data_IF_399225608081
#
_entry.id   IF_399225608081
#
_cell.length_a   1.000
_cell.length_b   1.000
_cell.length_c   1.000
_cell.angle_alpha   90.00
_cell.angle_beta   90.00
_cell.angle_gamma   90.00
#
_symmetry.space_group_name_H-M   'P 1'
#
loop_
_entity.id
_entity.type
_entity.pdbx_description
1 polymer ?
#
# COMPACT_ATOMS: atom_id res chain seq x y z
N UNK A 1 33.92 -43.33 12.13
CA UNK A 1 34.06 -41.20 11.80
C UNK A 1 34.32 -41.13 10.08
N UNK A 2 35.91 -41.98 10.02
CA UNK A 2 36.41 -41.95 8.95
C UNK A 2 35.79 -42.02 7.46
N UNK A 3 34.97 -42.96 7.78
CA UNK A 3 34.03 -42.68 6.38
C UNK A 3 33.32 -42.04 5.56
N UNK A 4 32.18 -41.38 6.62
CA UNK A 4 31.57 -40.13 6.26
C UNK A 4 32.53 -38.95 5.70
N UNK A 5 34.36 -38.58 5.96
CA UNK A 5 34.73 -37.59 6.06
C UNK A 5 35.60 -38.19 4.82
N UNK A 6 35.90 -38.74 3.85
CA UNK A 6 35.94 -39.66 2.73
C UNK A 6 34.91 -39.18 1.81
N UNK A 7 33.59 -39.71 2.13
CA UNK A 7 32.73 -39.35 1.11
C UNK A 7 32.23 -37.52 1.16
N UNK A 8 32.36 -36.66 2.35
CA UNK A 8 32.23 -35.24 1.91
C UNK A 8 33.79 -34.99 0.97
N UNK A 9 34.83 -35.20 0.98
CA UNK A 9 36.18 -35.05 0.24
C UNK A 9 35.73 -35.16 -1.13
N UNK A 10 35.46 -36.44 -1.42
CA UNK A 10 34.84 -37.21 -2.95
C UNK A 10 33.44 -36.43 -3.56
N UNK A 11 32.83 -35.94 -2.74
CA UNK A 11 31.41 -34.95 -3.21
C UNK A 11 32.07 -33.69 -3.28
N UNK A 12 33.12 -32.77 -2.54
CA UNK A 12 33.57 -31.58 -2.76
C UNK A 12 34.64 -31.60 -4.29
N UNK A 13 34.98 -32.78 -4.28
CA UNK A 13 36.09 -33.42 -5.78
C UNK A 13 35.10 -32.91 -6.57
N UNK A 14 34.11 -33.75 -7.28
CA UNK A 14 33.08 -34.34 -8.17
C UNK A 14 32.27 -32.34 -8.13
N UNK A 15 31.94 -31.92 -7.35
CA UNK A 15 31.59 -30.46 -7.87
C UNK A 15 32.62 -29.59 -7.73
N UNK A 16 34.09 -29.90 -7.84
CA UNK A 16 34.78 -28.76 -7.88
C UNK A 16 35.47 -28.86 -9.72
N UNK A 17 35.44 -30.73 -9.89
CA UNK A 17 35.55 -30.50 -11.28
C UNK A 17 34.47 -30.13 -12.30
N UNK A 18 33.08 -29.77 -11.98
CA UNK A 18 32.06 -29.45 -12.65
C UNK A 18 32.08 -27.95 -12.66
N UNK A 19 32.27 -27.13 -11.46
CA UNK A 19 31.94 -25.68 -10.94
C UNK A 19 33.55 -25.13 -10.78
N UNK A 20 34.90 -25.13 -11.90
CA UNK A 20 35.66 -24.77 -11.38
C UNK A 20 36.34 -23.60 -10.41
N UNK A 21 34.77 -22.72 -10.73
CA UNK A 21 35.00 -21.66 -10.21
C UNK A 21 34.41 -21.12 -8.98
N UNK A 22 34.02 -22.36 -8.27
CA UNK A 22 33.42 -22.63 -6.56
C UNK A 22 34.77 -22.47 -5.89
N UNK A 23 35.24 -22.24 -4.93
CA UNK A 23 36.59 -22.43 -3.83
C UNK A 23 35.98 -23.10 -3.34
N UNK A 24 36.69 -24.56 -2.81
CA UNK A 24 36.34 -25.50 -1.90
C UNK A 24 35.69 -25.82 -0.68
N UNK A 25 36.69 -24.16 0.25
CA UNK A 25 35.29 -23.85 1.41
C UNK A 25 34.16 -23.53 1.46
N UNK A 26 33.95 -23.46 -0.11
CA UNK A 26 32.36 -22.80 -0.23
C UNK A 26 31.35 -24.17 -0.53
N UNK A 27 32.29 -24.85 -1.35
CA UNK A 27 31.22 -25.94 -1.94
C UNK A 27 31.13 -27.24 -0.49
N UNK A 28 32.63 -27.26 0.15
CA UNK A 28 32.54 -27.79 1.78
C UNK A 28 30.87 -27.16 2.33
N UNK A 29 30.83 -25.52 2.83
CA UNK A 29 29.95 -25.31 3.59
C UNK A 29 28.55 -25.44 2.71
N UNK A 30 28.16 -25.53 1.67
CA UNK A 30 27.35 -25.39 0.87
C UNK A 30 26.87 -27.03 1.36
N UNK A 31 27.63 -28.16 1.15
CA UNK A 31 27.16 -29.42 1.53
C UNK A 31 26.72 -29.56 3.04
N UNK A 32 27.63 -29.31 3.64
CA UNK A 32 26.62 -29.08 5.03
C UNK A 32 25.53 -28.38 4.99
N UNK A 33 25.49 -27.36 4.61
CA UNK A 33 24.26 -26.57 5.25
C UNK A 33 22.84 -27.40 4.38
N UNK A 34 23.27 -28.27 3.23
CA UNK A 34 22.40 -29.11 2.40
C UNK A 34 22.32 -30.51 3.09
N UNK A 35 22.88 -30.99 3.98
CA UNK A 35 23.14 -32.07 4.97
C UNK A 35 23.68 -33.10 3.78
N UNK A 36 24.67 -32.76 3.15
CA UNK A 36 25.23 -33.91 2.14
C UNK A 36 24.34 -33.96 1.11
N UNK A 37 23.10 -32.94 0.69
CA UNK A 37 22.06 -33.55 -0.74
C UNK A 37 23.00 -32.53 -2.15
N UNK A 38 23.98 -33.45 -2.98
CA UNK A 38 24.57 -32.59 -3.94
C UNK A 38 23.72 -32.39 -4.79
N UNK A 39 22.54 -32.82 -5.18
CA UNK A 39 21.66 -32.53 -6.20
C UNK A 39 21.22 -30.49 -5.88
N UNK A 40 20.89 -30.48 -4.30
CA UNK A 40 20.72 -29.10 -4.21
C UNK A 40 22.02 -28.35 -4.36
N UNK A 41 22.82 -28.47 -3.54
CA UNK A 41 24.20 -27.98 -4.31
C UNK A 41 24.59 -28.13 -5.86
N UNK A 42 24.51 -29.02 -6.21
CA UNK A 42 24.55 -28.65 -7.69
C UNK A 42 23.62 -27.88 -8.78
N UNK A 43 22.05 -27.78 -8.03
CA UNK A 43 21.17 -26.38 -8.65
C UNK A 43 21.91 -25.49 -8.13
N UNK A 44 22.11 -25.16 -6.90
CA UNK A 44 22.63 -23.76 -6.78
C UNK A 44 23.51 -23.35 -7.53
N UNK A 45 24.98 -24.07 -7.56
CA UNK A 45 25.68 -23.98 -8.69
C UNK A 45 26.07 -23.41 -9.60
N UNK A 46 24.79 -24.50 -10.33
CA UNK A 46 24.25 -23.98 -12.03
C UNK A 46 23.36 -22.80 -11.73
N UNK A 47 22.80 -21.98 -10.78
CA UNK A 47 21.95 -20.95 -11.21
C UNK A 47 22.93 -19.78 -10.50
N UNK A 48 24.16 -20.40 -9.83
CA UNK A 48 25.18 -19.38 -9.55
C UNK A 48 26.11 -18.92 -10.73
N UNK A 49 26.36 -19.94 -11.81
CA UNK A 49 27.55 -20.21 -12.81
C UNK A 49 26.43 -19.16 -14.20
N UNK A 50 24.95 -19.69 -13.83
CA UNK A 50 23.89 -18.70 -14.70
C UNK A 50 24.54 -17.32 -14.63
N UNK A 51 23.82 -17.07 -13.37
CA UNK A 51 23.97 -15.76 -12.97
C UNK A 51 25.87 -15.01 -13.36
N UNK A 52 26.96 -15.81 -13.27
CA UNK A 52 28.30 -15.30 -13.09
C UNK A 52 28.61 -15.32 -14.61
N UNK A 53 27.90 -16.26 -15.87
CA UNK A 53 27.54 -16.30 -17.07
C UNK A 53 27.20 -14.97 -17.44
N UNK A 54 25.86 -14.70 -17.27
CA UNK A 54 24.77 -13.39 -17.58
C UNK A 54 25.86 -11.98 -17.11
N UNK A 55 26.70 -12.13 -15.72
CA UNK A 55 27.31 -10.92 -15.72
C UNK A 55 28.56 -11.16 -16.74
N UNK A 56 29.21 -11.76 -17.02
CA UNK A 56 30.75 -11.62 -17.64
C UNK A 56 30.33 -11.21 -19.18
N UNK A 57 28.71 -11.94 -19.71
CA UNK A 57 28.42 -11.30 -21.00
C UNK A 57 27.74 -10.08 -20.79
N UNK A 58 27.35 -9.16 -19.94
CA UNK A 58 27.25 -7.86 -19.79
C UNK A 58 28.40 -7.19 -19.84
N UNK A 59 29.66 -7.76 -18.68
CA UNK A 59 30.64 -6.99 -19.02
C UNK A 59 31.18 -7.00 -20.03
N UNK A 60 31.30 -7.77 -20.92
CA UNK A 60 31.61 -8.28 -22.37
C UNK A 60 31.40 -7.10 -23.45
N UNK A 61 29.88 -6.70 -22.83
CA UNK A 61 29.24 -5.70 -24.06
C UNK A 61 28.58 -4.25 -23.76
N UNK A 62 29.11 -3.77 -22.12
CA UNK A 62 28.67 -2.83 -22.12
C UNK A 62 30.24 -2.22 -21.12
N UNK A 63 31.20 -3.47 -20.59
CA UNK A 63 32.03 -3.12 -19.50
C UNK A 63 33.04 -1.19 -19.87
N UNK A 64 33.32 -1.69 -21.47
CA UNK A 64 34.20 0.00 -22.05
C UNK A 64 33.03 0.78 -21.42
N UNK A 65 31.78 0.69 -22.16
CA UNK A 65 31.02 1.78 -22.19
C UNK A 65 30.62 2.29 -20.15
N UNK A 66 30.43 1.45 -19.71
CA UNK A 66 30.28 1.32 -18.11
C UNK A 66 31.66 2.31 -17.36
N UNK A 67 32.82 1.92 -18.05
CA UNK A 67 33.72 2.24 -17.45
C UNK A 67 34.19 3.99 -18.12
N UNK A 68 33.43 4.27 -19.23
CA UNK A 68 33.59 5.63 -19.32
C UNK A 68 31.89 6.23 -18.53
N UNK A 69 30.96 5.79 -18.50
CA UNK A 69 30.12 6.32 -17.87
C UNK A 69 30.65 6.60 -16.39
N UNK A 70 30.86 5.42 -15.46
CA UNK A 70 31.58 6.24 -14.40
C UNK A 70 33.23 7.34 -14.30
N UNK A 71 33.15 7.48 -15.58
CA UNK A 71 34.77 8.90 -15.57
C UNK A 71 34.23 10.07 -16.25
N UNK A 72 33.00 9.91 -16.21
CA UNK A 72 32.16 11.28 -16.83
C UNK A 72 31.24 11.56 -16.14
N UNK A 73 30.53 10.60 -14.73
CA UNK A 73 29.33 10.79 -13.97
C UNK A 73 29.60 10.59 -12.58
N UNK A 74 29.87 11.51 -11.50
CA UNK A 74 30.65 11.50 -10.62
C UNK A 74 29.16 10.67 -9.57
N UNK A 75 28.38 10.76 -9.65
CA UNK A 75 26.86 10.10 -9.18
C UNK A 75 27.02 8.61 -9.47
N UNK A 76 27.94 8.00 -10.61
CA UNK A 76 28.29 6.73 -11.06
C UNK A 76 28.88 6.17 -10.79
N UNK A 77 30.21 6.56 -10.06
CA UNK A 77 30.90 6.41 -9.40
C UNK A 77 30.86 5.10 -7.83
N UNK A 78 29.94 5.90 -7.13
CA UNK A 78 29.32 5.48 -6.37
C UNK A 78 28.84 4.15 -6.33
N UNK A 79 28.12 3.99 -7.52
CA UNK A 79 27.56 2.67 -7.84
C UNK A 79 28.78 1.18 -8.15
N UNK A 80 28.32 0.47 -7.17
CA UNK A 80 28.85 -0.78 -7.57
C UNK A 80 28.30 -1.51 -8.92
N UNK A 81 29.56 -1.76 -9.98
CA UNK A 81 29.82 -2.02 -11.53
C UNK A 81 28.59 -3.12 -11.97
N UNK A 82 28.36 -4.25 -10.85
CA UNK A 82 27.43 -5.08 -11.18
C UNK A 82 25.94 -3.96 -11.61
N UNK A 83 25.54 -2.83 -10.65
CA UNK A 83 24.45 -2.18 -10.83
C UNK A 83 24.09 -1.55 -12.20
N UNK A 84 25.39 -0.80 -12.58
CA UNK A 84 25.25 0.22 -13.86
C UNK A 84 25.34 -0.83 -15.04
N UNK A 85 25.83 -2.17 -14.93
CA UNK A 85 25.43 -3.41 -16.09
C UNK A 85 24.35 -3.48 -15.98
N UNK A 86 23.63 -3.75 -14.94
CA UNK A 86 22.14 -3.70 -14.97
C UNK A 86 21.38 -3.17 -15.58
N UNK A 87 21.70 -1.33 -15.21
CA UNK A 87 21.39 -0.16 -15.85
C UNK A 87 21.40 -0.31 -17.17
N UNK A 88 22.66 -0.60 -18.25
CA UNK A 88 23.03 -0.64 -19.37
C UNK A 88 21.97 -1.79 -19.81
N UNK A 89 21.71 -2.91 -19.29
CA UNK A 89 21.01 -4.13 -20.18
C UNK A 89 19.70 -3.14 -19.53
N UNK A 90 19.24 -2.76 -18.61
CA UNK A 90 17.36 -2.41 -18.37
C UNK A 90 16.85 -1.52 -19.95
N UNK A 91 18.09 -0.48 -20.16
CA UNK A 91 18.00 0.63 -21.55
C UNK A 91 18.44 0.38 -22.62
N UNK A 92 18.71 -0.90 -22.72
CA UNK A 92 19.44 -1.82 -24.35
C UNK A 92 20.12 -1.20 -24.47
N UNK A 93 21.72 -1.04 -23.51
CA UNK A 93 22.80 -0.18 -23.55
C UNK A 93 22.32 1.59 -24.25
N UNK A 94 21.53 2.20 -24.25
CA UNK A 94 21.16 3.62 -24.16
C UNK A 94 22.09 4.28 -23.40
N UNK A 95 23.18 4.74 -23.61
CA UNK A 95 23.85 5.80 -22.27
C UNK A 95 23.16 6.93 -21.99
N UNK A 96 22.37 7.09 -23.00
CA UNK A 96 21.46 8.77 -22.89
C UNK A 96 20.53 8.54 -21.62
N UNK A 97 19.87 7.19 -22.16
CA UNK A 97 18.80 7.30 -20.97
C UNK A 97 19.13 6.65 -20.21
N UNK A 98 20.56 6.14 -19.76
CA UNK A 98 21.34 5.71 -18.49
C UNK A 98 21.73 7.09 -17.93
N UNK A 99 22.09 8.13 -18.27
CA UNK A 99 22.10 9.26 -17.92
C UNK A 99 21.55 9.87 -17.47
N UNK A 100 20.22 9.89 -18.33
CA UNK A 100 18.76 10.62 -17.60
C UNK A 100 18.63 9.77 -16.71
N UNK A 101 18.45 8.77 -16.48
CA UNK A 101 18.13 7.74 -15.11
C UNK A 101 18.69 8.33 -14.02
N UNK A 102 20.57 8.26 -14.18
CA UNK A 102 21.17 8.51 -12.86
C UNK A 102 21.23 10.09 -12.34
N UNK A 103 21.01 11.37 -13.43
CA UNK A 103 20.80 12.45 -12.97
C UNK A 103 19.48 12.82 -12.68
N UNK A 104 17.91 11.80 -12.53
CA UNK A 104 17.12 11.97 -11.76
C UNK A 104 17.44 10.98 -10.56
N UNK A 105 17.83 10.30 -10.21
CA UNK A 105 18.90 9.60 -9.13
C UNK A 105 19.41 10.54 -7.83
N UNK A 106 20.46 10.85 -8.87
CA UNK A 106 20.96 12.66 -8.07
C UNK A 106 20.16 13.30 -7.55
N UNK A 107 18.94 14.15 -8.71
CA UNK A 107 18.14 14.94 -8.19
C UNK A 107 17.49 14.50 -6.60
N UNK A 108 17.23 13.30 -7.17
CA UNK A 108 16.40 12.89 -6.10
C UNK A 108 16.85 12.32 -4.69
N UNK A 109 18.32 12.18 -4.98
CA UNK A 109 19.57 12.06 -3.78
C UNK A 109 20.02 13.56 -3.26
N UNK A 110 19.59 14.45 -3.78
CA UNK A 110 19.86 15.67 -3.26
C UNK A 110 18.58 16.45 -2.70
N UNK A 111 17.62 15.95 -3.33
CA UNK A 111 16.23 15.93 -2.32
C UNK A 111 15.79 15.45 -1.45
N UNK A 112 16.29 13.97 -1.16
CA UNK A 112 16.55 12.96 -0.30
C UNK A 112 17.63 13.02 0.79
N UNK A 113 18.92 13.42 0.33
CA UNK A 113 20.10 13.79 1.14
C UNK A 113 19.75 14.93 2.37
N UNK A 114 18.82 15.39 2.31
CA UNK A 114 18.53 16.14 3.54
C UNK A 114 17.62 14.66 4.94
N UNK A 115 17.62 13.46 4.09
CA UNK A 115 17.64 12.19 5.27
C UNK A 115 18.57 11.50 4.95
N UNK A 116 19.68 11.35 4.31
CA UNK A 116 20.77 11.32 4.54
C UNK A 116 20.81 10.52 6.17
N UNK A 117 21.84 9.26 6.12
CA UNK A 117 21.74 8.41 7.51
C UNK A 117 22.12 9.28 8.56
N UNK A 118 23.63 10.16 7.81
CA UNK A 118 24.14 11.34 8.62
C UNK A 118 23.38 12.42 9.20
N UNK A 119 22.18 13.17 8.04
CA UNK A 119 21.32 13.79 8.68
C UNK A 119 20.29 13.34 9.57
N UNK A 120 19.49 12.46 9.37
CA UNK A 120 18.98 11.26 10.47
C UNK A 120 19.74 11.36 12.19
N UNK A 121 20.86 11.29 11.83
CA UNK A 121 21.66 11.10 13.25
C UNK A 121 21.61 12.36 13.64
N UNK A 122 21.76 13.54 12.97
CA UNK A 122 22.20 15.22 13.27
C UNK A 122 20.60 15.42 13.84
N UNK A 123 19.69 15.10 13.08
CA UNK A 123 18.34 15.96 13.14
C UNK A 123 17.80 15.05 14.58
N UNK A 124 18.40 13.83 14.94
CA UNK A 124 17.97 13.32 16.21
C UNK A 124 19.04 13.70 17.39
N UNK A 125 19.86 14.14 17.22
CA UNK A 125 20.79 14.94 18.64
C UNK A 125 19.78 16.05 18.18
N UNK A 126 19.79 16.81 17.01
CA UNK A 126 19.22 18.22 17.17
C UNK A 126 17.79 17.91 18.27
N UNK A 127 16.63 16.87 18.33
CA UNK A 127 16.08 16.58 18.61
C UNK A 127 15.81 15.76 20.42
N UNK A 128 16.95 15.81 20.61
CA UNK A 128 17.11 15.51 21.55
C UNK A 128 17.40 16.65 22.22
N UNK A 129 18.74 17.38 21.94
CA UNK A 129 18.89 18.81 22.66
C UNK A 129 17.26 19.67 22.67
N UNK A 130 16.82 19.95 21.62
CA UNK A 130 15.80 20.36 21.72
C UNK A 130 14.05 20.06 22.89
N UNK A 131 14.26 18.56 22.84
CA UNK A 131 13.23 18.23 23.78
C UNK A 131 14.34 17.82 24.93
N UNK A 132 15.13 18.14 25.56
CA UNK A 132 15.83 17.57 26.66
C UNK A 132 14.98 17.24 27.86
N UNK A 133 14.47 18.45 27.95
CA UNK A 133 13.88 18.43 29.98
C UNK A 133 12.12 17.49 29.58
N UNK A 134 11.49 17.51 28.18
CA UNK A 134 10.46 16.72 27.65
C UNK A 134 11.12 14.68 27.96
N UNK A 135 12.28 15.25 27.35
CA UNK A 135 12.57 13.24 27.61
C UNK A 135 12.90 12.87 29.01
N UNK A 136 13.95 14.32 30.00
CA UNK A 136 13.37 13.66 31.53
C UNK A 136 12.32 13.80 32.11
N UNK A 137 11.13 13.32 31.93
CA UNK A 137 9.75 13.96 31.95
C UNK A 137 9.46 12.23 31.65
N UNK A 138 9.61 12.24 30.29
CA UNK A 138 9.07 10.80 30.17
C UNK A 138 10.09 9.70 30.54
N UNK A 139 10.97 9.83 30.67
CA UNK A 139 11.93 8.97 31.34
C UNK A 139 11.47 8.72 33.04
N UNK A 140 10.98 9.57 33.66
CA UNK A 140 10.14 9.47 34.91
C UNK A 140 9.57 8.77 35.07
N UNK A 141 8.64 9.12 33.61
CA UNK A 141 6.90 8.41 33.18
C UNK A 141 7.51 6.85 33.04
N UNK A 142 8.82 6.35 32.62
CA UNK A 142 9.27 5.06 32.70
C UNK A 142 9.10 4.58 31.22
N UNK A 143 9.19 5.71 30.22
CA UNK A 143 9.17 5.22 28.94
C UNK A 143 10.54 5.47 28.34
N UNK A 144 11.23 4.30 27.43
CA UNK A 144 12.15 4.33 26.97
C UNK A 144 12.70 5.35 26.11
N UNK A 145 13.66 6.17 26.53
CA UNK A 145 13.65 7.55 25.70
C UNK A 145 14.73 7.74 24.91
N UNK A 146 15.56 6.45 24.54
CA UNK A 146 16.65 5.82 23.59
C UNK A 146 15.76 5.18 21.95
N UNK A 147 14.61 5.31 22.07
CA UNK A 147 13.66 4.61 21.09
C UNK A 147 13.76 6.12 20.15
N UNK A 148 13.80 5.58 18.95
CA UNK A 148 14.08 6.65 17.62
C UNK A 148 12.64 7.20 17.73
N UNK A 149 11.44 6.16 17.91
CA UNK A 149 9.65 6.33 18.11
C UNK A 149 9.62 7.23 19.11
N UNK A 150 10.21 7.73 20.24
CA UNK A 150 9.42 8.81 21.33
C UNK A 150 10.19 10.21 20.78
N UNK A 151 10.95 10.37 20.03
CA UNK A 151 11.99 11.79 19.47
C UNK A 151 10.55 12.25 18.68
N UNK A 152 9.90 10.87 18.02
CA UNK A 152 9.64 11.00 16.40
C UNK A 152 7.92 11.66 17.10
N UNK A 153 7.60 10.89 18.20
CA UNK A 153 6.41 11.34 18.72
C UNK A 153 6.39 12.89 19.52
N UNK A 154 7.12 12.74 20.36
CA UNK A 154 7.47 14.67 20.59
C UNK A 154 7.44 15.26 19.69
N UNK A 155 8.17 15.45 18.47
CA UNK A 155 7.88 16.15 17.55
C UNK A 155 6.67 16.20 16.88
N UNK A 156 5.90 15.27 16.62
CA UNK A 156 4.69 15.04 15.82
C UNK A 156 3.55 15.79 17.33
N UNK A 157 3.84 15.72 18.21
CA UNK A 157 2.85 16.22 19.61
C UNK A 157 3.40 17.48 19.52
N UNK A 158 4.61 18.44 19.42
CA UNK A 158 4.64 19.60 18.84
C UNK A 158 5.45 19.84 20.43
N UNK A 159 6.09 18.55 21.48
CA UNK A 159 6.71 18.20 22.77
C UNK A 159 5.68 17.77 23.56
N UNK A 160 4.27 17.59 23.78
CA UNK A 160 3.30 17.55 24.59
C UNK A 160 3.89 16.27 25.12
N UNK A 161 3.86 16.06 26.37
CA UNK A 161 4.84 15.03 27.07
C UNK A 161 3.64 14.04 27.32
N UNK A 162 2.32 14.65 28.00
CA UNK A 162 1.17 13.61 28.44
C UNK A 162 0.84 13.19 27.04
N UNK A 163 0.28 13.75 25.66
CA UNK A 163 0.08 12.58 24.80
C UNK A 163 1.03 11.79 24.39
N UNK A 164 2.34 11.74 24.23
CA UNK A 164 3.23 11.19 24.03
C UNK A 164 3.65 9.84 25.47
N UNK A 165 3.20 10.08 26.56
CA UNK A 165 2.66 9.14 27.54
C UNK A 165 1.67 8.44 27.34
N UNK A 166 0.27 8.64 26.84
CA UNK A 166 -0.60 8.27 26.46
C UNK A 166 -0.37 7.22 25.37
N UNK A 167 0.11 7.81 24.29
CA UNK A 167 0.56 7.18 23.16
C UNK A 167 1.10 5.64 23.36
N UNK A 168 2.61 6.16 24.08
CA UNK A 168 3.30 4.94 24.54
C UNK A 168 3.15 3.34 25.21
N UNK A 169 2.06 4.29 26.49
CA UNK A 169 1.21 3.46 27.41
C UNK A 169 0.59 2.41 26.74
N UNK A 170 -0.62 3.04 25.49
CA UNK A 170 -1.53 2.03 24.76
C UNK A 170 -0.94 1.18 23.75
N UNK A 171 1.05 1.63 23.42
CA UNK A 171 1.40 0.92 22.20
C UNK A 171 2.16 -0.48 23.03
N UNK A 172 2.17 -0.10 24.60
CA UNK A 172 2.97 -0.66 25.74
C UNK A 172 1.67 -2.04 26.37
N UNK A 173 0.56 -1.58 26.32
CA UNK A 173 -0.48 -2.54 27.11
C UNK A 173 -0.87 -3.16 25.68
N UNK A 174 -0.94 -2.61 24.56
CA UNK A 174 -0.99 -4.00 23.04
C UNK A 174 -0.02 -4.30 23.18
N UNK A 175 1.02 -4.12 23.30
CA UNK A 175 2.28 -5.61 24.01
C UNK A 175 2.22 -6.00 24.39
N UNK A 176 1.74 -6.06 25.51
CA UNK A 176 1.23 -6.98 26.61
C UNK A 176 0.41 -7.86 26.27
N UNK A 177 -0.89 -7.37 26.28
CA UNK A 177 -2.06 -8.14 25.58
C UNK A 177 -2.05 -8.78 24.28
N UNK A 178 -0.59 -8.64 22.96
CA UNK A 178 -0.18 -9.70 22.50
C UNK A 178 0.71 -10.98 22.98
N UNK A 179 1.37 -10.71 24.16
CA UNK A 179 2.49 -11.36 24.85
C UNK A 179 1.34 -12.23 25.60
N UNK A 180 0.42 -11.90 26.25
CA UNK A 180 -1.42 -12.77 26.82
C UNK A 180 -1.32 -13.22 26.33
N UNK A 181 -1.82 -12.96 24.74
CA UNK A 181 -2.49 -13.65 23.99
C UNK A 181 -1.48 -15.15 23.85
N UNK A 182 -0.36 -14.77 23.25
CA UNK A 182 0.49 -16.09 22.54
C UNK A 182 0.79 -16.80 23.99
N UNK A 183 0.58 -16.56 25.18
CA UNK A 183 0.95 -17.36 26.57
C UNK A 183 -0.27 -18.23 26.74
N UNK A 184 -1.25 -17.25 26.28
CA UNK A 184 -2.83 -18.02 26.67
C UNK A 184 -3.29 -18.90 25.84
N UNK A 185 -2.68 -19.04 24.81
CA UNK A 185 -3.10 -19.73 23.52
C UNK A 185 -1.88 -20.48 23.33
N UNK A 186 -0.21 -21.12 24.43
CA UNK A 186 0.59 -21.75 23.81
C UNK A 186 0.23 -23.12 23.59
N UNK A 187 -0.57 -23.38 24.32
CA UNK A 187 -0.89 -25.02 24.17
C UNK A 187 -1.53 -25.04 23.02
N UNK A 188 -2.15 -24.40 22.56
CA UNK A 188 -3.12 -24.66 21.44
C UNK A 188 -2.65 -24.45 20.15
N UNK A 189 -1.82 -23.84 20.24
CA UNK A 189 -0.66 -23.14 19.01
C UNK A 189 0.11 -24.39 18.94
N UNK A 190 0.24 -24.88 20.04
CA UNK A 190 1.34 -26.31 19.82
C UNK A 190 0.78 -27.20 19.12
N UNK A 191 -0.39 -27.51 19.15
CA UNK A 191 -1.78 -28.39 18.58
C UNK A 191 -1.71 -27.97 17.57
N UNK A 192 -1.51 -27.17 16.95
CA UNK A 192 -2.16 -26.42 15.47
C UNK A 192 -0.77 -26.64 14.48
N UNK A 193 0.53 -26.53 15.52
CA UNK A 193 1.71 -26.77 14.77
C UNK A 193 1.65 -28.31 14.67
N UNK A 194 1.56 -29.11 15.37
CA UNK A 194 1.46 -30.97 15.21
C UNK A 194 0.57 -31.19 14.05
N UNK A 195 -0.53 -30.64 14.53
CA UNK A 195 -1.30 -31.00 13.29
C UNK A 195 -1.04 -30.57 11.87
N UNK A 196 0.34 -29.79 11.76
CA UNK A 196 0.96 -29.44 10.32
C UNK A 196 0.70 -28.28 10.33
N UNK A 197 -0.15 -27.43 10.88
CA UNK A 197 -0.09 -25.97 10.37
C UNK A 197 0.43 -24.91 10.14
N UNK A 198 1.58 -24.87 9.24
CA UNK A 198 2.03 -23.74 9.61
C UNK A 198 2.01 -22.51 9.04
N UNK A 199 1.58 -21.62 10.42
CA UNK A 199 1.22 -20.10 10.13
C UNK A 199 2.92 -19.91 10.32
N UNK A 200 3.66 -18.47 9.49
CA UNK A 200 4.95 -18.19 9.80
C UNK A 200 5.15 -16.99 10.99
N UNK A 201 3.37 -16.67 11.29
CA UNK A 201 3.46 -15.70 12.31
C UNK A 201 2.73 -16.08 13.28
N UNK A 202 2.96 -17.07 14.39
CA UNK A 202 2.65 -17.41 15.45
C UNK A 202 1.32 -16.07 16.61
N UNK A 203 1.63 -14.98 15.91
CA UNK A 203 0.57 -14.17 16.49
C UNK A 203 -0.72 -13.91 15.70
N UNK A 204 -0.71 -14.29 14.34
CA UNK A 204 -1.97 -14.53 13.69
C UNK A 204 -3.13 -15.84 14.28
N UNK A 205 -2.04 -17.04 14.51
CA UNK A 205 -2.90 -18.12 15.55
C UNK A 205 -3.23 -17.55 16.65
N UNK A 206 -2.91 -16.97 17.61
CA UNK A 206 -3.08 -16.55 18.74
C UNK A 206 -4.36 -15.60 19.03
N UNK A 207 -4.59 -15.06 17.76
CA UNK A 207 -5.63 -13.68 17.46
C UNK A 207 -6.94 -14.70 16.85
N UNK A 208 -6.56 -15.64 16.11
CA UNK A 208 -7.46 -16.91 15.25
C UNK A 208 -8.40 -17.89 16.52
N UNK A 209 -7.41 -18.05 17.27
CA UNK A 209 -7.78 -18.27 18.85
C UNK A 209 -8.61 -17.68 19.77
N UNK A 210 -8.14 -16.85 20.20
CA UNK A 210 -9.28 -15.58 20.65
C UNK A 210 -10.36 -14.96 20.08
N UNK A 211 -10.78 -15.28 18.80
CA UNK A 211 -11.75 -15.11 17.75
C UNK A 211 -12.72 -16.30 17.80
N UNK A 212 -11.91 -17.64 18.00
CA UNK A 212 -12.64 -19.38 18.46
C UNK A 212 -12.67 -19.43 19.95
N UNK A 213 -12.70 -18.59 20.92
CA UNK A 213 -12.99 -19.16 22.29
C UNK A 213 -11.98 -19.78 22.69
N UNK A 214 -10.76 -20.32 22.01
CA UNK A 214 -9.57 -21.41 22.10
C UNK A 214 -9.72 -22.28 21.95
N UNK A 215 -11.79 -22.58 21.19
CA UNK A 215 -11.32 -24.10 20.23
C UNK A 215 -10.48 -24.07 19.10
N UNK A 216 -10.05 -25.51 19.13
CA UNK A 216 -8.57 -25.37 18.32
C UNK A 216 -9.77 -25.68 16.93
N UNK A 217 -10.95 -26.74 16.67
CA UNK A 217 -11.10 -27.11 15.56
C UNK A 217 -11.97 -26.07 14.86
N UNK A 218 -12.97 -25.26 15.77
CA UNK A 218 -13.29 -23.80 15.13
C UNK A 218 -11.83 -22.79 14.20
N UNK A 219 -10.55 -22.69 14.56
CA UNK A 219 -9.91 -21.85 14.42
C UNK A 219 -8.92 -22.48 13.32
N UNK A 220 -8.84 -23.73 13.13
CA UNK A 220 -8.88 -25.26 12.19
C UNK A 220 -9.44 -24.75 10.60
N UNK A 221 -10.92 -24.46 10.90
CA UNK A 221 -12.03 -24.07 10.06
C UNK A 221 -11.58 -22.84 9.39
N UNK A 222 -11.30 -22.03 10.25
CA UNK A 222 -11.34 -20.43 9.93
C UNK A 222 -10.06 -20.11 8.85
N UNK A 223 -8.81 -20.92 9.56
CA UNK A 223 -7.39 -21.18 8.96
C UNK A 223 -7.83 -21.42 7.58
N UNK A 224 -8.91 -22.58 7.19
CA UNK A 224 -9.74 -23.14 6.17
C UNK A 224 -10.04 -22.02 4.83
N UNK A 225 -11.07 -21.59 5.55
CA UNK A 225 -11.90 -20.28 4.99
C UNK A 225 -11.30 -19.62 4.18
N UNK A 226 -10.21 -19.19 5.42
CA UNK A 226 -9.04 -17.74 4.91
C UNK A 226 -8.45 -18.37 4.21
N UNK A 227 -7.62 -19.64 3.77
CA UNK A 227 -6.88 -20.26 2.87
C UNK A 227 -7.97 -19.93 1.39
N UNK A 228 -8.91 -20.95 1.71
CA UNK A 228 -9.66 -20.62 0.38
C UNK A 228 -10.49 -19.16 0.05
N UNK A 229 -10.31 -18.39 0.54
CA UNK A 229 -10.75 -16.94 0.46
C UNK A 229 -9.70 -15.88 -0.22
N UNK A 230 -8.33 -16.25 -0.05
CA UNK A 230 -6.57 -16.06 -0.17
C UNK A 230 -7.30 -16.98 -1.88
N UNK A 231 -7.47 -17.99 -2.03
CA UNK A 231 -7.31 -18.81 -3.08
C UNK A 231 -8.56 -18.55 -4.08
N UNK A 232 -9.59 -18.12 -4.07
CA UNK A 232 -10.47 -17.57 -4.96
C UNK A 232 -10.39 -15.94 -5.31
N UNK A 233 -9.32 -15.10 -3.97
CA UNK A 233 -9.09 -13.97 -4.53
C UNK A 233 -7.59 -13.78 -5.54
N UNK A 234 -6.85 -14.51 -5.53
CA UNK A 234 -5.91 -15.23 -6.45
C UNK A 234 -6.32 -15.42 -7.62
N UNK A 235 -7.27 -16.67 -7.46
CA UNK A 235 -7.61 -16.94 -8.65
C UNK A 235 -8.76 -15.84 -9.43
N UNK A 236 -9.32 -15.10 -9.08
CA UNK A 236 -10.00 -14.03 -9.12
C UNK A 236 -9.23 -12.94 -9.62
N UNK A 237 -7.46 -12.60 -9.35
CA UNK A 237 -6.89 -11.83 -9.85
C UNK A 237 -5.89 -12.69 -11.37
N UNK A 238 -6.64 -13.80 -10.76
CA UNK A 238 -5.84 -14.56 -12.52
C UNK A 238 -6.51 -14.22 -13.21
N UNK A 239 -7.82 -14.73 -13.44
CA UNK A 239 -9.43 -14.54 -14.39
C UNK A 239 -9.36 -13.31 -14.70
N UNK A 240 -9.29 -12.36 -13.81
CA UNK A 240 -9.10 -11.01 -14.46
C UNK A 240 -7.76 -10.50 -14.90
N UNK A 241 -6.51 -11.04 -14.90
CA UNK A 241 -5.72 -10.81 -15.62
C UNK A 241 -5.44 -11.65 -16.82
N UNK A 242 -6.11 -12.69 -17.29
CA UNK A 242 -6.41 -13.60 -18.77
C UNK A 242 -7.75 -12.87 -19.20
N UNK A 243 -7.85 -12.30 -18.99
CA UNK A 243 -9.24 -11.30 -19.77
C UNK A 243 -8.63 -10.12 -20.14
N UNK A 244 -8.20 -9.94 -20.94
CA UNK A 244 -7.20 -8.88 -22.14
C UNK A 244 -8.34 -8.09 -22.29
N UNK A 245 -8.47 -6.67 -22.94
CA UNK A 245 -9.34 -6.15 -23.18
C UNK A 245 -8.78 -6.01 -24.68
N UNK A 246 -9.28 -7.29 -25.60
CA UNK A 246 -8.63 -7.07 -26.67
C UNK A 246 -9.23 -8.20 -27.57
N UNK A 247 -11.07 -8.39 -27.07
CA UNK A 247 -11.91 -9.71 -28.16
C UNK A 247 -12.69 -8.89 -29.00
N UNK A 248 -12.24 -8.37 -29.85
CA UNK A 248 -13.20 -8.06 -30.96
C UNK A 248 -13.92 -9.55 -31.36
N UNK A 249 -15.18 -9.36 -31.53
CA UNK A 249 -15.87 -10.24 -32.23
C UNK A 249 -15.00 -10.47 -33.73
N UNK A 250 -14.35 -11.71 -33.81
CA UNK A 250 -14.90 -12.66 -34.86
C UNK A 250 -15.12 -13.72 -35.02
N UNK A 251 -15.94 -13.93 -35.96
CA UNK A 251 -17.17 -14.98 -36.26
C UNK A 251 -16.03 -16.40 -36.01
N UNK A 252 -17.03 -17.62 -35.59
CA UNK A 252 -17.09 -18.34 -36.21
C UNK A 252 -16.69 -19.27 -37.59
N UNK A 253 -15.75 -19.80 -37.95
CA UNK A 253 -15.68 -20.73 -38.82
C UNK A 253 -15.44 -22.13 -38.56
N UNK A 254 -16.07 -23.14 -38.70
CA UNK A 254 -15.87 -24.89 -38.24
C UNK A 254 -14.86 -25.29 -38.94
N UNK A 255 -14.29 -26.31 -38.75
CA UNK A 255 -13.14 -26.83 -39.52
C UNK A 255 -12.15 -27.86 -38.75
N UNK A 256 -13.05 -29.46 -39.02
CA UNK A 256 -12.13 -29.87 -38.30
C UNK A 256 -11.31 -30.20 -39.35
N UNK A 257 -9.96 -30.67 -39.45
CA UNK A 257 -9.07 -31.22 -40.03
C UNK A 257 -8.18 -31.76 -40.04
N UNK A 258 -7.74 -32.91 -40.43
CA UNK A 258 -6.61 -34.09 -39.70
C UNK A 258 -4.89 -33.63 -39.82
N UNK A 259 -4.41 -33.88 -38.68
CA UNK A 259 -3.52 -33.77 -38.48
C UNK A 259 -1.94 -34.26 -39.68
N UNK A 260 -2.27 -33.74 -40.92
CA UNK A 260 -0.79 -34.19 -41.42
C UNK A 260 0.41 -33.22 -40.82
N UNK A 261 1.30 -34.22 -40.75
CA UNK A 261 2.59 -33.33 -40.18
C UNK A 261 3.33 -32.80 -41.54
N UNK A 262 2.71 -31.66 -42.16
CA UNK A 262 3.60 -30.56 -42.80
C UNK A 262 4.60 -30.43 -42.48
N UNK A 263 6.22 -30.90 -43.08
CA UNK A 263 7.21 -30.70 -42.41
C UNK A 263 7.15 -28.77 -42.67
N UNK A 264 7.28 -28.48 -40.95
CA UNK A 264 7.05 -26.84 -40.86
C UNK A 264 8.64 -26.35 -41.47
N UNK A 265 8.70 -25.63 -42.58
CA UNK A 265 10.48 -24.53 -42.40
C UNK A 265 10.68 -23.83 -41.66
N UNK A 266 11.48 -23.84 -41.11
CA UNK A 266 12.30 -23.18 -39.89
C UNK A 266 12.45 -22.10 -40.60
N UNK A 267 12.02 -21.13 -40.39
CA UNK A 267 12.14 -19.53 -40.33
C UNK A 267 13.68 -19.03 -40.21
N UNK A 268 14.41 -18.51 -41.04
CA UNK A 268 15.63 -18.19 -40.64
C UNK A 268 16.31 -17.93 -39.38
N UNK A 269 15.12 -17.02 -38.36
CA UNK A 269 15.16 -17.19 -37.01
C UNK A 269 15.15 -17.97 -36.35
N UNK A 270 14.49 -18.73 -35.75
CA UNK A 270 14.48 -20.02 -35.75
C UNK A 270 15.69 -21.07 -35.82
N UNK A 271 16.09 -20.99 -37.29
CA UNK A 271 17.49 -22.00 -37.29
C UNK A 271 18.36 -20.92 -36.08
N UNK A 272 18.74 -19.93 -36.24
CA UNK A 272 19.38 -19.08 -35.36
C UNK A 272 19.44 -18.93 -33.93
N UNK A 273 18.32 -19.13 -33.49
CA UNK A 273 17.44 -19.21 -31.67
C UNK A 273 18.08 -20.67 -31.54
N UNK A 274 18.35 -21.51 -32.72
CA UNK A 274 18.68 -23.16 -32.42
C UNK A 274 19.79 -23.05 -32.17
N UNK A 275 20.65 -22.41 -32.93
CA UNK A 275 22.23 -22.37 -32.82
C UNK A 275 22.75 -22.26 -31.11
N UNK A 276 21.98 -20.85 -31.28
CA UNK A 276 22.68 -20.38 -29.87
C UNK A 276 21.97 -21.01 -28.51
N UNK A 277 20.88 -21.70 -28.80
CA UNK A 277 20.41 -22.62 -27.66
C UNK A 277 20.88 -23.76 -27.63
N UNK A 278 21.45 -24.46 -28.72
CA UNK A 278 23.13 -25.43 -28.56
C UNK A 278 24.19 -24.97 -28.22
N UNK A 279 24.58 -24.12 -28.53
CA UNK A 279 25.78 -23.41 -27.97
C UNK A 279 25.79 -23.04 -26.47
N UNK A 280 24.69 -22.69 -25.58
CA UNK A 280 24.49 -22.65 -24.35
C UNK A 280 23.72 -23.86 -23.71
N UNK A 281 24.09 -25.22 -24.43
CA UNK A 281 24.26 -26.81 -23.93
C UNK A 281 22.96 -27.00 -24.20
N UNK A 282 21.69 -26.56 -24.66
CA UNK A 282 20.33 -27.05 -24.91
C UNK A 282 20.85 -27.81 -26.07
N UNK A 283 20.62 -29.42 -26.05
CA UNK A 283 20.24 -30.41 -26.88
C UNK A 283 18.74 -31.16 -26.68
N UNK A 284 18.35 -31.87 -27.65
CA UNK A 284 16.48 -32.04 -28.00
C UNK A 284 16.65 -31.90 -29.72
N UNK A 285 15.21 -31.88 -30.13
CA UNK A 285 14.68 -32.18 -30.97
C UNK A 285 14.27 -30.50 -31.60
N UNK A 286 15.01 -30.47 -32.06
CA UNK A 286 14.27 -29.01 -33.23
C UNK A 286 13.60 -27.86 -32.65
N UNK A 287 12.42 -28.66 -33.22
CA UNK A 287 11.18 -28.27 -32.86
C UNK A 287 10.53 -28.50 -31.87
N UNK A 288 10.98 -29.32 -30.89
CA UNK A 288 10.42 -28.45 -29.48
C UNK A 288 11.03 -27.75 -28.76
N UNK A 289 12.46 -27.87 -28.75
CA UNK A 289 13.61 -26.47 -28.62
C UNK A 289 12.28 -25.12 -28.69
N UNK A 290 12.24 -25.41 -29.91
CA UNK A 290 11.82 -23.95 -30.49
C UNK A 290 10.39 -23.70 -30.44
N UNK A 291 9.73 -24.66 -30.12
CA UNK A 291 8.18 -24.74 -29.24
C UNK A 291 8.41 -23.96 -28.25
N UNK A 292 9.19 -24.53 -27.13
CA UNK A 292 9.16 -24.91 -25.56
C UNK A 292 9.75 -22.73 -25.63
N UNK A 293 10.95 -22.00 -26.61
CA UNK A 293 11.35 -21.00 -26.79
C UNK A 293 10.22 -20.04 -26.75
N UNK A 294 9.52 -20.30 -27.99
CA UNK A 294 8.49 -19.59 -28.48
C UNK A 294 7.73 -19.43 -27.13
N UNK A 295 6.99 -20.74 -26.79
CA UNK A 295 5.96 -20.47 -25.05
C UNK A 295 6.92 -19.32 -24.03
N UNK A 296 7.91 -19.64 -23.94
CA UNK A 296 9.08 -18.72 -22.97
C UNK A 296 8.83 -17.40 -23.34
N UNK A 297 9.15 -17.31 -24.47
CA UNK A 297 9.65 -15.90 -24.89
C UNK A 297 7.92 -15.19 -25.00
N UNK A 298 6.42 -15.71 -25.20
CA UNK A 298 5.27 -15.28 -25.24
C UNK A 298 5.45 -15.08 -23.91
N UNK A 299 5.52 -15.91 -22.85
CA UNK A 299 5.51 -15.25 -21.46
C UNK A 299 6.10 -14.05 -21.01
N UNK A 300 7.29 -14.16 -21.54
CA UNK A 300 8.17 -13.16 -21.05
C UNK A 300 7.54 -11.43 -21.61
N UNK A 301 7.18 -11.87 -23.18
CA UNK A 301 6.29 -10.41 -23.49
C UNK A 301 5.17 -10.35 -22.51
N UNK A 302 4.35 -10.95 -22.92
CA UNK A 302 3.05 -11.14 -21.63
C UNK A 302 3.38 -10.61 -20.46
N UNK A 303 3.80 -10.94 -20.04
CA UNK A 303 5.21 -10.54 -18.14
C UNK A 303 5.03 -8.86 -18.67
N UNK A 304 5.92 -8.32 -19.69
CA UNK A 304 6.70 -6.86 -19.81
C UNK A 304 5.03 -6.21 -20.04
N UNK A 305 3.98 -6.57 -21.14
CA UNK A 305 3.27 -5.54 -21.56
C UNK A 305 2.46 -5.90 -20.10
N UNK A 306 2.15 -7.08 -19.39
CA UNK A 306 1.18 -6.40 -18.03
C UNK A 306 2.27 -5.74 -16.77
N UNK A 307 3.23 -5.63 -16.91
CA UNK A 307 4.04 -4.26 -15.81
C UNK A 307 3.78 -3.21 -16.70
N UNK A 308 3.75 -3.18 -17.79
CA UNK A 308 3.43 -1.80 -18.66
C UNK A 308 2.10 -1.35 -18.32
N UNK A 309 0.94 -1.83 -18.78
CA UNK A 309 -0.53 -1.40 -18.09
C UNK A 309 -0.51 -1.29 -16.67
N UNK A 310 0.13 -1.84 -15.56
CA UNK A 310 0.23 -1.73 -14.62
C UNK A 310 0.82 -0.29 -14.12
N UNK A 311 1.60 -0.10 -14.93
CA UNK A 311 2.31 1.28 -14.33
C UNK A 311 1.42 2.59 -15.05
N UNK A 312 0.89 1.82 -16.36
CA UNK A 312 0.10 3.08 -16.94
C UNK A 312 -1.23 2.61 -15.90
N UNK A 313 -1.66 1.95 -16.09
CA UNK A 313 -3.09 2.01 -14.41
C UNK A 313 -2.99 2.83 -13.69
N UNK A 314 -1.46 2.70 -12.68
CA UNK A 314 -1.12 3.46 -11.84
C UNK A 314 -0.92 4.88 -11.99
N UNK A 315 -0.44 5.06 -12.98
CA UNK A 315 -0.73 6.78 -13.28
C UNK A 315 -1.50 7.44 -14.06
N UNK A 316 -2.31 6.80 -14.79
CA UNK A 316 -4.12 6.87 -14.76
C UNK A 316 -4.38 7.36 -13.58
N UNK A 317 -4.56 6.25 -12.31
CA UNK A 317 -5.16 6.61 -10.85
C UNK A 317 -4.74 7.74 -10.47
N UNK A 318 -3.30 8.43 -10.59
CA UNK A 318 -2.55 9.27 -9.92
C UNK A 318 -3.10 10.52 -10.44
N UNK A 319 -3.24 10.58 -12.17
CA UNK A 319 -3.48 12.10 -12.56
C UNK A 319 -5.11 12.49 -12.30
N UNK A 320 -6.09 10.80 -12.10
CA UNK A 320 -7.26 11.35 -11.83
C UNK A 320 -7.51 11.84 -10.05
N UNK A 321 -6.59 10.87 -9.33
CA UNK A 321 -6.17 11.35 -7.86
C UNK A 321 -6.05 13.34 -7.46
N UNK A 322 -4.96 13.70 -8.83
CA UNK A 322 -4.46 14.84 -8.96
C UNK A 322 -5.36 16.03 -9.19
N UNK A 323 -6.29 15.43 -10.41
CA UNK A 323 -7.66 16.21 -11.14
C UNK A 323 -8.62 16.25 -9.90
N UNK A 324 -8.77 15.27 -9.45
CA UNK A 324 -9.90 15.78 -8.16
C UNK A 324 -9.31 16.66 -6.65
N UNK A 325 -7.80 16.58 -6.95
CA UNK A 325 -7.31 17.55 -6.04
C UNK A 325 -7.37 18.96 -5.89
N UNK A 326 -7.14 18.71 -7.71
CA UNK A 326 -7.25 20.64 -8.29
C UNK A 326 -8.73 21.15 -8.54
N UNK A 327 -9.54 20.03 -8.91
CA UNK A 327 -11.27 20.65 -8.83
C UNK A 327 -11.52 20.67 -6.78
N UNK A 328 -11.38 20.25 -6.15
CA UNK A 328 -11.53 20.41 -4.75
C UNK A 328 -10.97 21.43 -4.63
N UNK A 329 -10.34 21.88 -4.63
CA UNK A 329 -9.46 22.82 -4.53
C UNK A 329 -9.71 24.44 -4.97
N UNK A 330 -10.28 23.86 -6.28
CA UNK A 330 -10.90 25.16 -7.05
C UNK A 330 -12.26 25.44 -5.99
N UNK A 331 -12.80 24.42 -6.01
CA UNK A 331 -14.11 24.18 -5.04
C UNK A 331 -14.37 25.35 -4.40
N UNK A 332 -13.10 24.88 -2.67
CA UNK A 332 -12.78 25.29 -1.68
C UNK A 332 -12.52 26.57 -1.90
N UNK A 333 -11.83 26.97 -3.15
CA UNK A 333 -11.44 28.50 -3.16
C UNK A 333 -12.63 29.45 -3.64
N UNK A 334 -13.35 28.77 -4.52
CA UNK A 334 -14.78 29.22 -4.48
C UNK A 334 -15.70 29.59 -3.27
N UNK A 335 -15.30 28.86 -2.60
CA UNK A 335 -16.14 28.78 -0.84
C UNK A 335 -15.79 29.94 -0.07
N UNK A 336 -14.57 30.10 0.16
CA UNK A 336 -13.85 30.92 0.63
C UNK A 336 -14.36 32.53 0.21
N UNK A 337 -14.82 32.75 -1.34
CA UNK A 337 -15.42 33.71 -1.89
C UNK A 337 -16.56 34.23 -1.47
N UNK A 338 -17.53 32.89 -0.89
CA UNK A 338 -19.16 32.98 -0.32
C UNK A 338 -18.84 33.33 0.73
N UNK A 339 -17.48 33.60 1.89
CA UNK A 339 -17.31 33.92 3.03
C UNK A 339 -17.17 35.14 3.56
N UNK A 340 -17.33 36.07 2.33
CA UNK A 340 -17.58 37.51 2.76
C UNK A 340 -18.52 37.77 3.30
N UNK A 341 -18.51 38.50 4.17
CA UNK A 341 -20.22 38.53 4.47
C UNK A 341 -20.69 39.60 4.29
N UNK A 342 -20.47 40.10 2.84
CA UNK A 342 -20.97 41.49 2.58
C UNK A 342 -22.46 41.01 1.59
N UNK A 343 -22.16 39.33 1.10
CA UNK A 343 -23.58 38.85 0.63
C UNK A 343 -24.74 38.39 1.31
N UNK A 344 -24.24 38.61 2.43
CA UNK A 344 -25.78 37.83 3.66
C UNK A 344 -26.67 39.16 4.34
N UNK A 345 -28.10 38.54 3.48
CA UNK A 345 -28.76 39.52 4.17
C UNK A 345 -28.94 40.30 5.35
N UNK A 346 -29.59 41.54 5.71
CA UNK A 346 -28.97 41.87 7.19
C UNK A 346 -29.66 41.82 8.29
N UNK A 347 -31.00 41.56 7.58
CA UNK A 347 -32.08 40.98 9.03
C UNK A 347 -32.18 40.00 8.98
N UNK A 348 -31.49 39.17 9.02
CA UNK A 348 -31.62 37.22 9.17
C UNK A 348 -31.89 37.42 10.88
N UNK A 349 -33.43 37.11 11.03
CA UNK A 349 -33.46 36.62 12.23
C UNK A 349 -33.78 35.14 12.37
N UNK A 350 -33.77 34.40 11.50
CA UNK A 350 -33.86 33.13 11.77
C UNK A 350 -32.93 31.93 10.36
N UNK A 351 -31.89 31.10 11.45
CA UNK A 351 -31.12 30.24 10.39
C UNK A 351 -31.20 28.22 10.77
N UNK A 352 -32.02 27.96 10.10
CA UNK A 352 -32.04 26.08 10.02
C UNK A 352 -30.91 25.69 9.39
N UNK A 353 -30.64 25.00 9.85
CA UNK A 353 -29.37 23.95 9.81
C UNK A 353 -29.82 22.48 8.88
N UNK A 354 -30.24 22.12 8.33
CA UNK A 354 -29.90 20.50 8.03
C UNK A 354 -29.09 19.54 8.49
N UNK A 355 -29.17 18.94 9.81
CA UNK A 355 -28.24 18.42 10.52
C UNK A 355 -27.71 16.98 10.05
N UNK A 356 -28.45 16.80 9.32
CA UNK A 356 -28.29 15.68 8.54
C UNK A 356 -27.40 15.48 7.27
N UNK A 357 -27.39 16.72 6.34
CA UNK A 357 -26.61 17.17 5.21
C UNK A 357 -25.30 17.56 5.94
N UNK A 358 -25.56 18.53 7.58
CA UNK A 358 -23.67 19.08 7.52
C UNK A 358 -22.89 17.99 7.90
N UNK A 359 -23.62 16.35 8.40
CA UNK A 359 -22.61 15.26 8.27
C UNK A 359 -21.38 14.91 7.50
N UNK A 360 -22.14 15.30 6.31
CA UNK A 360 -20.99 15.08 5.32
C UNK A 360 -20.57 15.74 4.66
N UNK A 361 -20.84 17.38 4.71
CA UNK A 361 -20.21 18.51 4.48
C UNK A 361 -18.72 18.74 4.58
N UNK A 362 -18.32 18.52 5.43
CA UNK A 362 -16.54 18.28 6.20
C UNK A 362 -15.88 17.16 6.66
N UNK A 363 -14.81 16.37 6.08
CA UNK A 363 -14.36 15.35 5.89
C UNK A 363 -14.07 14.78 7.36
N UNK A 364 -13.74 15.44 8.36
CA UNK A 364 -13.67 15.11 9.73
C UNK A 364 -14.91 14.84 10.36
N UNK A 365 -16.15 15.61 9.96
CA UNK A 365 -17.59 15.29 10.40
C UNK A 365 -17.66 13.69 9.74
N UNK A 366 -17.17 13.65 8.80
CA UNK A 366 -18.24 12.67 8.03
C UNK A 366 -17.59 11.33 8.54
N UNK A 367 -16.39 11.54 8.35
CA UNK A 367 -15.73 10.05 9.31
C UNK A 367 -16.16 9.76 10.69
N UNK A 368 -16.00 11.14 11.52
CA UNK A 368 -17.00 10.51 12.75
C UNK A 368 -18.43 10.07 12.49
N UNK A 369 -19.08 10.35 11.52
CA UNK A 369 -20.39 9.68 11.57
C UNK A 369 -20.50 8.26 11.25
N UNK A 370 -19.21 8.40 9.88
CA UNK A 370 -19.03 6.71 9.45
C UNK A 370 -18.36 5.49 11.00
N UNK A 371 -17.93 6.18 11.81
CA UNK A 371 -17.04 5.51 12.54
C UNK A 371 -18.57 4.79 13.60
N UNK A 372 -19.78 5.28 13.33
CA UNK A 372 -20.78 4.61 14.40
C UNK A 372 -20.91 5.71 15.75
N UNK A 373 -20.38 6.79 15.30
CA UNK A 373 -20.32 7.49 16.65
C UNK A 373 -21.32 9.09 16.38
N UNK A 374 -22.57 8.35 15.79
CA UNK A 374 -23.39 9.63 15.61
C UNK A 374 -23.71 10.91 16.31
N UNK A 375 -23.55 10.67 17.61
CA UNK A 375 -23.64 11.38 19.01
C UNK A 375 -22.98 12.06 18.98
N UNK A 376 -21.80 11.65 18.81
CA UNK A 376 -20.19 12.76 19.09
C UNK A 376 -20.75 13.57 17.68
N UNK A 377 -21.08 13.41 16.47
CA UNK A 377 -21.23 14.15 15.30
C UNK A 377 -21.88 15.38 15.59
N UNK A 378 -22.89 14.65 15.97
CA UNK A 378 -24.44 15.62 16.47
C UNK A 378 -23.93 16.64 17.32
N UNK A 379 -23.34 16.32 18.41
CA UNK A 379 -22.78 17.02 19.40
C UNK A 379 -21.42 18.23 18.57
N UNK A 380 -20.94 17.75 17.76
CA UNK A 380 -20.03 18.75 17.18
C UNK A 380 -20.80 19.60 16.24
N UNK A 381 -21.34 19.11 15.61
CA UNK A 381 -22.41 20.02 14.59
C UNK A 381 -22.99 21.48 15.33
N UNK A 382 -23.42 21.15 16.31
CA UNK A 382 -24.11 22.03 17.32
C UNK A 382 -22.99 22.47 17.94
N UNK A 383 -21.85 22.31 18.67
CA UNK A 383 -20.90 23.26 19.05
C UNK A 383 -19.89 23.79 18.42
N UNK A 384 -19.99 23.62 16.84
CA UNK A 384 -19.55 24.21 15.42
C UNK A 384 -20.45 25.62 15.06
N UNK A 385 -22.28 25.02 15.30
CA UNK A 385 -23.06 25.99 14.83
C UNK A 385 -22.93 27.45 16.26
N UNK A 386 -22.87 26.93 17.66
CA UNK A 386 -22.77 27.48 18.75
C UNK A 386 -21.98 28.85 18.49
N UNK A 387 -20.96 28.45 18.11
CA UNK A 387 -19.45 29.29 18.25
C UNK A 387 -19.50 30.06 17.07
N UNK A 388 -20.06 29.80 16.01
CA UNK A 388 -20.55 30.53 14.74
C UNK A 388 -21.56 31.27 15.15
N UNK A 389 -22.53 31.11 15.66
CA UNK A 389 -23.73 32.20 16.10
C UNK A 389 -23.23 33.17 17.22
N UNK A 390 -22.32 32.94 17.87
CA UNK A 390 -21.42 33.74 18.69
C UNK A 390 -20.98 34.99 17.82
N UNK A 391 -20.40 34.87 16.82
CA UNK A 391 -20.06 35.71 15.86
C UNK A 391 -20.79 36.21 14.89
N UNK A 392 -22.10 35.33 14.69
CA UNK A 392 -23.28 36.08 13.44
C UNK A 392 -23.99 36.69 14.70
N UNK A 393 -24.43 36.73 15.91
CA UNK A 393 -25.60 37.34 16.18
C UNK A 393 -27.16 37.31 15.88
N UNK A 394 -27.32 36.11 15.56
CA UNK A 394 -28.56 35.68 14.86
C UNK A 394 -29.16 35.38 15.99
N UNK A 395 -30.74 35.99 16.17
CA UNK A 395 -31.48 35.58 17.63
C UNK A 395 -32.03 34.29 17.46
N UNK A 396 -31.88 33.35 16.29
CA UNK A 396 -32.49 31.94 16.07
C UNK A 396 -31.77 31.36 15.61
N UNK A 397 -31.40 30.32 15.87
CA UNK A 397 -30.54 29.10 15.02
C UNK A 397 -31.05 27.99 15.64
N UNK A 398 -31.42 27.23 14.83
CA UNK A 398 -32.28 25.87 14.73
C UNK A 398 -31.43 24.61 13.77
N UNK A 399 -31.17 23.46 14.32
CA UNK A 399 -30.55 22.49 13.87
C UNK A 399 -31.79 21.46 13.62
N UNK A 400 -31.85 20.75 12.75
CA UNK A 400 -33.28 19.59 12.41
C UNK A 400 -31.70 18.39 12.03
N UNK A 401 -32.34 17.57 12.88
CA UNK A 401 -31.96 16.30 12.36
C UNK A 401 -32.77 14.99 12.31
N UNK A 402 -33.02 14.13 11.47
CA UNK A 402 -34.04 13.15 10.73
C UNK A 402 -34.37 12.56 12.10
N UNK A 403 -33.31 12.25 13.02
CA UNK A 403 -33.86 11.43 14.60
C UNK A 403 -32.78 12.00 15.53
N UNK A 404 -33.01 12.45 16.51
CA UNK A 404 -32.13 12.79 17.48
C UNK A 404 -32.72 12.52 18.86
N UNK A 405 -31.68 11.87 19.90
CA UNK A 405 -32.26 11.66 21.09
C UNK A 405 -31.76 12.30 22.22
N UNK A 406 -30.91 13.50 21.72
CA UNK A 406 -29.74 13.50 22.99
C UNK A 406 -29.22 14.77 23.74
N UNK A 407 -29.96 16.05 22.48
CA UNK A 407 -30.15 17.15 23.29
C UNK A 407 -31.19 18.37 22.68
N UNK A 408 -31.39 18.95 23.50
CA UNK A 408 -32.50 19.97 23.08
C UNK A 408 -32.39 21.41 22.61
N UNK A 409 -30.45 21.78 23.30
CA UNK A 409 -30.40 23.03 23.26
C UNK A 409 -28.83 22.81 23.49
N UNK A 410 -27.78 23.82 22.35
CA UNK A 410 -26.58 23.54 22.89
C UNK A 410 -25.80 24.96 22.77
N UNK A 411 -25.56 26.03 23.82
CA UNK A 411 -25.43 27.57 23.75
C UNK A 411 -26.85 28.05 22.97
N UNK A 412 -26.41 28.98 21.98
CA UNK A 412 -26.93 29.78 21.39
C UNK A 412 -28.20 28.91 20.31
N UNK A 413 -28.01 27.44 19.94
CA UNK A 413 -28.52 26.69 19.36
C UNK A 413 -29.32 25.43 19.76
N UNK A 414 -30.91 25.85 18.94
CA UNK A 414 -31.48 24.77 19.19
C UNK A 414 -31.47 23.90 18.22
N UNK A 415 -32.24 22.29 19.19
CA UNK A 415 -31.57 21.14 18.54
C UNK A 415 -33.15 20.00 17.94
N UNK A 416 -33.64 19.98 17.26
CA UNK A 416 -34.62 19.33 16.64
C UNK A 416 -34.53 18.35 16.41
N UNK A 417 -36.07 16.87 16.33
CA UNK A 417 -35.76 15.87 15.80
C UNK A 417 -37.49 15.90 14.85
N UNK A 418 -36.81 15.79 13.46
CA UNK A 418 -37.33 15.41 12.67
C UNK A 418 -38.79 14.35 12.86
N UNK A 419 -38.95 13.40 13.40
CA UNK A 419 -38.66 12.41 14.14
C UNK A 419 -39.47 12.51 15.64
N UNK A 420 -40.88 12.21 15.60
CA UNK A 420 -41.50 11.05 15.08
C UNK A 420 -42.66 12.12 13.91
N UNK A 421 -42.52 13.44 14.39
CA UNK A 421 -43.71 13.98 12.94
C UNK A 421 -43.88 14.18 11.24
N UNK A 422 -42.38 13.97 11.34
CA UNK A 422 -41.76 13.87 9.92
C UNK A 422 -41.12 12.91 9.95
N UNK A 423 -41.02 12.29 8.50
CA UNK A 423 -40.26 11.06 8.28
C UNK A 423 -38.56 11.56 7.82
N UNK A 424 -38.13 12.97 7.39
CA UNK A 424 -36.99 13.53 7.48
C UNK A 424 -36.97 15.21 7.85
N UNK A 425 -35.49 15.16 7.67
CA UNK A 425 -35.44 16.88 7.90
C UNK A 425 -35.91 17.66 6.61
N UNK A 426 -35.94 17.05 5.56
CA UNK A 426 -36.25 17.65 4.19
C UNK A 426 -37.64 18.25 4.31
N UNK A 427 -38.66 17.02 4.83
CA UNK A 427 -39.85 17.45 5.00
C UNK A 427 -40.50 18.57 6.07
N UNK A 428 -39.95 18.52 6.87
CA UNK A 428 -40.20 19.50 8.22
C UNK A 428 -39.68 21.27 7.53
N UNK A 429 -38.93 20.72 7.13
CA UNK A 429 -37.84 22.51 6.63
C UNK A 429 -38.92 22.55 5.34
N UNK A 430 -39.62 21.62 4.50
CA UNK A 430 -40.70 21.82 3.69
C UNK A 430 -41.58 22.63 4.28
N UNK A 431 -42.01 22.09 5.20
CA UNK A 431 -43.74 22.49 6.36
C UNK A 431 -43.36 23.72 6.76
N UNK A 432 -42.15 24.00 7.52
CA UNK A 432 -41.68 25.22 8.07
C UNK A 432 -41.97 26.76 7.36
N UNK A 433 -41.31 26.17 5.89
CA UNK A 433 -41.56 26.94 4.92
C UNK A 433 -42.40 27.33 4.19
N UNK A 434 -43.69 26.32 4.24
CA UNK A 434 -44.75 26.65 3.56
C UNK A 434 -46.27 26.88 4.90
N UNK A 435 -46.01 27.06 5.70
CA UNK A 435 -46.82 27.39 6.89
C UNK A 435 -47.36 28.86 6.63
N UNK A 436 -48.34 29.57 6.53
CA UNK A 436 -48.83 30.77 6.31
C UNK A 436 -48.44 31.66 6.85
N UNK A 437 -48.30 31.37 8.28
CA UNK A 437 -48.02 31.93 9.55
C UNK A 437 -46.46 32.40 9.58
N UNK A 438 -45.40 31.58 8.72
CA UNK A 438 -44.49 32.05 8.53
C UNK A 438 -44.16 32.97 7.25
N UNK A 439 -44.82 33.09 6.82
CA UNK A 439 -44.55 33.66 5.07
C UNK A 439 -43.71 35.08 5.09
N UNK A 440 -44.03 35.82 6.82
CA UNK A 440 -43.16 37.32 6.73
C UNK A 440 -41.72 36.99 7.61
N UNK A 441 -41.95 35.67 7.97
CA UNK A 441 -40.54 35.31 8.86
C UNK A 441 -39.70 34.68 7.82
N UNK A 442 -40.51 34.12 6.90
CA UNK A 442 -39.39 33.50 6.02
C UNK A 442 -38.89 34.64 5.03
N UNK A 443 -38.71 35.93 4.97
CA UNK A 443 -37.91 36.73 4.55
C UNK A 443 -37.04 37.01 5.11
N UNK A 444 -37.09 36.57 6.28
CA UNK A 444 -35.83 36.56 7.46
C UNK A 444 -35.18 35.59 7.82
N UNK A 445 -35.41 34.65 6.92
CA UNK A 445 -34.71 33.11 7.29
C UNK A 445 -34.14 32.33 5.92
N UNK A 446 -33.33 31.78 6.43
CA UNK A 446 -31.79 31.31 5.97
C UNK A 446 -32.03 29.83 6.27
N UNK A 447 -32.78 28.86 5.31
CA UNK A 447 -32.22 27.23 5.45
C UNK A 447 -30.93 26.78 4.74
N UNK A 448 -29.76 25.98 5.08
CA UNK A 448 -28.85 25.56 4.86
C UNK A 448 -28.63 24.43 4.74
N UNK A 449 -28.61 23.41 3.59
CA UNK A 449 -28.54 22.58 3.17
C UNK A 449 -27.68 22.46 2.14
N UNK A 450 -27.48 20.90 1.61
CA UNK A 450 -26.92 20.66 0.42
C UNK A 450 -27.31 19.97 -0.42
N UNK A 451 -29.01 19.43 -0.32
CA UNK A 451 -29.73 19.26 -1.13
C UNK A 451 -30.51 20.24 -2.19
N UNK A 452 -30.25 19.67 -3.32
CA UNK A 452 -30.64 20.69 -4.50
C UNK A 452 -32.28 20.74 -4.59
N UNK A 453 -32.84 19.71 -4.27
CA UNK A 453 -34.29 19.63 -3.81
C UNK A 453 -34.53 20.46 -3.23
N UNK A 454 -34.65 21.12 -2.04
CA UNK A 454 -34.75 21.81 -1.34
C UNK A 454 -34.79 23.20 -2.03
N UNK A 455 -33.84 23.53 -2.77
CA UNK A 455 -33.64 24.66 -2.87
C UNK A 455 -34.70 25.26 -4.51
N UNK A 456 -35.54 24.44 -4.39
CA UNK A 456 -36.57 24.78 -5.09
C UNK A 456 -37.89 25.37 -4.63
N UNK A 457 -37.86 25.35 -3.50
CA UNK A 457 -39.19 25.82 -2.64
C UNK A 457 -38.85 27.58 -2.45
#
# INVERSE_FOLDING_TARGET
MTSNQQTYDEQVRILQERFPRASTNRLTHLLQKHAGDIDQVRARLVQRDFRSNKWDSLEERFGTTVTSLQQEIPSAQSLKRIRLLRLMERFSGDVEEVRKFLQKVEERDHDVNADSRACRRQRREELKSKYATQLVELSQAGINVDCPCTLRQLEKNQGDVNKVIEKMSHRREKKEKRTELDTKYASQIAQLEADGIKIKNKRCLARLLEKADGQVDVAKQLISEWKEKKGKNREYRHRHRNISPGGTTAQETHGAASCWRKRREFSSDDIENLKRLRSAGVYGHPMKILAMYHECNESIELTKARKDHEREMRNQQREERSLKRTLLAEAQAGYVAINNREDWPRDIEHVYLDGNNMMFVVNSLRRLCLNRAGKKTERAIAEIASAWNEQMHIPNVEIIFDATRQLDQIGSVKIWSAEPTHRTTDDMLVEIARKPENREKNKRTIIITSDRALAVL
#
